data_IF_077105294414
#
_entry.id   IF_077105294414
#
_cell.length_a   1.000
_cell.length_b   1.000
_cell.length_c   1.000
_cell.angle_alpha   90.00
_cell.angle_beta   90.00
_cell.angle_gamma   90.00
#
_symmetry.space_group_name_H-M   'P 1'
#
loop_
_entity.id
_entity.type
_entity.pdbx_description
1 polymer ?
#
# COMPACT_ATOMS: atom_id res chain seq x y z
N UNK A 1 -7.64 -6.18 5.50
CA UNK A 1 -8.75 -5.80 4.45
C UNK A 1 -9.98 -5.84 5.30
N UNK A 2 -10.61 -5.02 5.29
CA UNK A 2 -12.04 -4.33 5.70
C UNK A 2 -13.32 -5.22 5.12
N UNK A 3 -14.35 -5.24 6.15
CA UNK A 3 -15.27 -5.94 5.28
C UNK A 3 -16.14 -5.01 4.39
N UNK A 4 -15.80 -3.91 4.40
CA UNK A 4 -16.66 -2.68 3.29
C UNK A 4 -15.91 -2.40 2.34
N UNK A 5 -14.70 -3.15 1.69
CA UNK A 5 -13.91 -3.22 0.79
C UNK A 5 -12.79 -2.17 0.55
N UNK A 6 -12.69 -1.85 2.22
CA UNK A 6 -11.46 -0.94 2.30
C UNK A 6 -10.28 -1.63 2.68
N UNK A 7 -8.78 -1.22 2.17
CA UNK A 7 -8.02 -2.01 3.08
C UNK A 7 -6.90 -0.57 4.01
N UNK A 8 -7.02 -0.62 5.10
CA UNK A 8 -6.52 0.12 5.82
C UNK A 8 -5.28 -0.11 7.22
N UNK A 9 -4.27 0.36 6.59
CA UNK A 9 -3.55 0.22 7.81
C UNK A 9 -4.16 1.61 9.05
N UNK A 10 -3.81 0.28 10.16
CA UNK A 10 -4.13 0.56 11.77
C UNK A 10 -2.91 -0.12 12.79
N UNK A 11 -2.88 1.43 13.21
CA UNK A 11 -2.18 1.21 14.77
C UNK A 11 -3.16 1.30 16.04
N UNK A 12 -3.54 0.37 16.78
CA UNK A 12 -4.40 0.24 17.63
C UNK A 12 -5.92 0.44 16.92
N UNK A 13 -6.29 1.60 17.76
CA UNK A 13 -7.47 2.31 17.06
C UNK A 13 -7.62 3.45 16.06
N UNK A 14 -6.33 3.62 16.10
CA UNK A 14 -6.12 4.86 14.83
C UNK A 14 -6.29 4.28 13.67
N UNK A 15 -6.57 5.00 11.95
CA UNK A 15 -6.35 4.74 11.45
C UNK A 15 -5.68 5.21 10.73
N UNK A 16 -4.16 5.11 10.45
CA UNK A 16 -3.19 5.55 9.63
C UNK A 16 -3.20 6.19 8.24
N UNK A 17 -3.78 4.73 7.41
CA UNK A 17 -4.07 5.26 5.73
C UNK A 17 -4.48 4.02 5.36
N UNK A 18 -5.31 4.50 3.97
CA UNK A 18 -6.44 3.94 3.72
C UNK A 18 -6.39 4.04 2.06
N UNK A 19 -6.71 3.06 1.29
CA UNK A 19 -6.94 3.27 -0.10
C UNK A 19 -8.37 3.75 -0.83
N UNK A 20 -9.15 3.97 0.58
CA UNK A 20 -10.63 5.51 0.14
C UNK A 20 -11.31 4.26 -0.59
N UNK A 21 -11.89 2.80 -0.48
CA UNK A 21 -12.53 2.17 -1.30
C UNK A 21 -13.96 1.48 -0.33
N UNK A 22 -14.02 1.84 0.49
CA UNK A 22 -15.02 2.07 1.21
C UNK A 22 -16.58 2.18 0.62
N UNK A 23 -17.14 1.11 0.76
CA UNK A 23 -18.91 0.63 0.05
C UNK A 23 -18.57 0.41 -1.06
N UNK A 24 -17.61 -0.03 -1.86
CA UNK A 24 -17.35 -0.13 -3.30
C UNK A 24 -17.39 -2.02 -3.51
N UNK A 25 -17.75 -2.83 -2.93
CA UNK A 25 -18.27 -3.89 -2.76
C UNK A 25 -18.48 -4.68 -1.07
N UNK A 26 -19.14 -5.97 -0.95
CA UNK A 26 -18.32 -6.72 -0.05
C UNK A 26 -17.33 -8.15 -0.65
N UNK A 27 -16.52 -8.51 0.48
CA UNK A 27 -16.08 -9.56 0.31
C UNK A 27 -14.72 -9.96 -0.21
N UNK A 28 -13.87 -8.16 -0.18
CA UNK A 28 -12.74 -8.21 -0.93
C UNK A 28 -11.84 -8.88 -0.46
N UNK A 29 -10.51 -9.26 -0.90
CA UNK A 29 -9.43 -9.20 -1.10
C UNK A 29 -8.54 -8.63 -1.51
N UNK A 30 -7.42 -8.30 -1.17
CA UNK A 30 -6.20 -8.21 -1.40
C UNK A 30 -5.42 -9.16 -2.24
N UNK A 31 -4.53 -9.14 -3.20
CA UNK A 31 -3.92 -10.06 -3.87
C UNK A 31 -2.38 -9.54 -4.21
N UNK A 32 -1.08 -9.40 -4.31
CA UNK A 32 -0.14 -9.42 -4.70
C UNK A 32 0.47 -10.47 -5.81
N UNK A 33 0.08 -9.43 -7.05
CA UNK A 33 0.42 -10.39 -8.28
C UNK A 33 1.80 -10.28 -8.80
N UNK A 34 1.72 -11.43 -9.78
CA UNK A 34 3.64 -11.89 -10.07
C UNK A 34 4.13 -10.83 -11.31
N UNK A 35 3.26 -9.85 -11.38
CA UNK A 35 3.63 -9.20 -12.26
C UNK A 35 4.27 -7.38 -11.71
N UNK A 36 4.01 -7.66 -10.05
CA UNK A 36 4.12 -6.67 -9.36
C UNK A 36 2.86 -4.95 -9.05
N UNK A 37 1.88 -5.60 -9.32
CA UNK A 37 0.63 -4.92 -9.04
C UNK A 37 0.06 -5.46 -8.20
N UNK A 38 -0.28 -4.84 -6.93
CA UNK A 38 -1.30 -5.23 -5.77
C UNK A 38 -2.73 -4.61 -5.96
N UNK A 39 -3.53 -5.48 -6.48
CA UNK A 39 -4.71 -5.04 -6.79
C UNK A 39 -5.58 -5.87 -5.41
N UNK A 40 -6.80 -4.60 -4.74
CA UNK A 40 -7.74 -5.44 -4.34
C UNK A 40 -8.95 -5.85 -5.56
N UNK A 41 -9.60 -6.97 -5.51
CA UNK A 41 -10.58 -7.92 -5.60
C UNK A 41 -11.81 -7.59 -4.84
N UNK A 42 -12.82 -7.42 -5.40
CA UNK A 42 -14.26 -8.21 -5.20
C UNK A 42 -14.98 -9.37 -6.12
N UNK A 43 -16.13 -9.84 -5.64
CA UNK A 43 -16.66 -11.29 -6.65
C UNK A 43 -16.73 -11.02 -7.88
N UNK A 44 -16.98 -9.43 -8.45
CA UNK A 44 -17.04 -8.61 -9.66
C UNK A 44 -15.81 -8.28 -10.48
N UNK A 45 -14.55 -8.46 -9.62
CA UNK A 45 -13.83 -7.66 -10.39
C UNK A 45 -12.57 -7.17 -9.91
N UNK A 46 -11.61 -6.08 -10.43
CA UNK A 46 -11.02 -5.18 -9.70
C UNK A 46 -11.47 -4.17 -9.11
N UNK A 47 -11.21 -3.96 -8.00
CA UNK A 47 -11.55 -2.54 -7.43
C UNK A 47 -10.83 -1.13 -7.38
N UNK A 48 -9.39 -1.78 -7.13
CA UNK A 48 -8.47 -0.68 -7.19
C UNK A 48 -6.81 -1.30 -7.33
N UNK A 49 -5.86 -0.59 -7.67
CA UNK A 49 -4.82 -1.00 -8.02
C UNK A 49 -3.58 0.08 -8.03
N UNK A 50 -2.49 -0.45 -7.27
CA UNK A 50 -1.13 0.59 -6.59
C UNK A 50 -0.67 1.01 -8.39
N UNK A 51 -1.14 0.10 -9.58
CA UNK A 51 -0.49 0.25 -10.78
C UNK A 51 0.97 0.56 -11.50
N UNK A 52 1.49 -1.06 -10.16
CA UNK A 52 3.16 -0.83 -10.13
C UNK A 52 3.77 -2.20 -11.27
N UNK A 53 2.82 -2.25 -12.42
CA UNK A 53 3.46 -3.42 -13.35
C UNK A 53 5.01 -3.23 -13.64
N UNK A 54 5.72 -4.33 -13.10
CA UNK A 54 7.11 -4.23 -13.69
C UNK A 54 7.80 -5.71 -14.17
N UNK A 55 6.65 -6.49 -14.74
CA UNK A 55 7.04 -7.61 -15.34
C UNK A 55 6.96 -8.87 -14.35
N UNK A 56 6.97 -10.01 -14.59
CA UNK A 56 7.13 -11.24 -13.99
C UNK A 56 8.50 -11.51 -13.34
N UNK A 57 8.32 -11.63 -11.98
CA UNK A 57 8.96 -11.72 -10.76
C UNK A 57 9.00 -12.04 -9.10
N UNK A 58 9.06 -12.43 -8.08
CA UNK A 58 8.63 -12.34 -7.07
C UNK A 58 8.73 -11.13 -6.46
N UNK A 59 7.38 -10.60 -5.85
CA UNK A 59 6.93 -9.56 -5.40
C UNK A 59 6.88 -9.71 -4.14
N UNK A 60 6.91 -8.73 -2.82
CA UNK A 60 6.68 -8.92 -1.50
C UNK A 60 6.15 -7.59 -0.63
N UNK A 61 4.90 -8.27 -0.12
CA UNK A 61 4.37 -6.60 0.47
C UNK A 61 4.80 -6.47 1.82
N UNK A 62 5.64 -5.98 2.72
CA UNK A 62 5.95 -6.27 3.78
C UNK A 62 5.70 -4.66 4.13
N UNK A 63 4.75 -5.16 5.64
CA UNK A 63 4.91 -4.33 6.50
C UNK A 63 5.97 -3.60 7.34
N UNK A 64 6.71 -2.92 7.65
CA UNK A 64 7.94 -2.85 8.65
C UNK A 64 8.28 -2.28 9.10
N UNK A 65 9.01 -2.03 10.21
CA UNK A 65 9.27 -1.94 11.78
C UNK A 65 8.73 -0.38 12.04
N UNK A 66 9.04 0.43 10.93
CA UNK A 66 8.81 1.35 11.00
C UNK A 66 8.00 2.53 10.81
N UNK A 67 6.34 1.15 10.25
CA UNK A 67 5.17 1.30 10.38
C UNK A 67 4.73 1.65 8.62
N UNK A 68 5.86 1.86 7.92
CA UNK A 68 5.68 2.00 6.52
C UNK A 68 5.41 0.15 5.79
N UNK A 69 4.05 0.34 4.79
CA UNK A 69 3.87 -0.86 3.85
C UNK A 69 4.66 -0.47 2.42
N UNK A 70 5.60 -1.69 2.34
CA UNK A 70 6.33 -1.44 1.30
C UNK A 70 5.83 -2.53 0.34
N UNK A 71 6.21 -2.36 -1.20
CA UNK A 71 5.90 -3.35 -2.22
C UNK A 71 7.81 -3.34 -2.47
N UNK A 72 8.00 -4.38 -2.35
CA UNK A 72 9.94 -4.85 -3.10
C UNK A 72 9.36 -5.77 -4.10
N UNK A 73 10.46 -5.57 -5.02
CA UNK A 73 10.88 -6.11 -6.35
C UNK A 73 11.64 -7.19 -5.84
N UNK A 74 11.93 -8.48 -5.71
CA UNK A 74 12.29 -9.43 -4.65
C UNK A 74 13.67 -9.70 -5.41
N UNK A 75 14.31 -9.78 -7.00
CA UNK A 75 15.18 -10.23 -7.60
C UNK A 75 16.18 -8.93 -7.49
N UNK A 76 15.30 -7.66 -7.16
CA UNK A 76 16.55 -6.71 -7.25
C UNK A 76 16.36 -5.76 -5.43
N UNK A 77 15.52 -6.71 -4.85
CA UNK A 77 15.66 -5.78 -3.38
C UNK A 77 15.05 -4.47 -3.05
N UNK A 78 14.47 -4.24 -4.61
CA UNK A 78 14.16 -2.65 -4.87
C UNK A 78 12.42 -2.32 -4.56
N UNK A 79 12.23 -1.35 -3.98
CA UNK A 79 11.02 -0.48 -3.42
C UNK A 79 10.35 -0.29 -4.40
N UNK A 80 9.10 -0.44 -4.80
CA UNK A 80 8.66 -0.05 -6.10
C UNK A 80 7.24 0.96 -6.09
N UNK A 81 6.92 0.89 -4.54
CA UNK A 81 5.17 1.65 -3.98
C UNK A 81 5.70 1.72 -2.30
N UNK A 82 5.31 2.82 -1.66
CA UNK A 82 4.58 2.47 -0.42
C UNK A 82 3.78 3.33 0.11
N UNK A 83 3.37 3.37 1.46
CA UNK A 83 2.35 4.18 1.99
C UNK A 83 2.87 5.37 2.29
N UNK A 84 4.08 5.65 2.28
CA UNK A 84 4.72 6.79 3.05
C UNK A 84 4.18 6.99 4.53
N UNK A 85 4.01 5.79 5.77
CA UNK A 85 3.43 5.82 6.61
C UNK A 85 4.55 5.38 7.47
N UNK A 86 5.98 5.80 7.37
CA UNK A 86 7.30 5.56 7.98
C UNK A 86 6.90 6.78 8.59
N UNK A 87 7.41 6.83 10.15
CA UNK A 87 7.99 7.83 11.32
C UNK A 87 8.81 8.89 10.26
N UNK A 88 8.50 9.76 9.87
CA UNK A 88 9.45 10.86 9.74
C UNK A 88 10.49 11.78 11.00
N UNK A 89 11.92 11.06 10.52
CA UNK A 89 12.25 11.99 11.42
C UNK A 89 12.24 13.60 11.66
N UNK A 90 12.55 14.36 12.27
CA UNK A 90 12.35 15.70 12.50
C UNK A 90 12.68 16.62 11.62
N UNK A 91 14.46 15.85 10.90
CA UNK A 91 14.40 16.76 9.81
C UNK A 91 13.68 16.46 8.36
N UNK A 92 13.24 15.29 8.17
CA UNK A 92 12.58 14.67 6.85
C UNK A 92 11.35 15.91 7.18
N UNK A 93 10.88 15.99 8.23
CA UNK A 93 9.13 16.79 8.03
C UNK A 93 9.63 18.51 7.91
N UNK A 94 10.89 18.55 8.36
CA UNK A 94 11.39 20.49 8.01
C UNK A 94 11.26 20.56 6.48
N UNK A 95 12.16 19.42 5.43
CA UNK A 95 12.31 20.09 4.16
C UNK A 95 11.20 19.19 3.31
N UNK A 96 10.08 18.59 3.76
CA UNK A 96 9.04 18.58 3.32
C UNK A 96 7.40 19.70 2.96
N UNK A 97 8.14 20.67 4.31
CA UNK A 97 7.30 22.08 4.80
C UNK A 97 8.03 22.64 3.31
N UNK A 98 9.14 23.05 2.93
CA UNK A 98 9.13 23.37 1.82
C UNK A 98 9.31 23.79 0.64
N UNK A 99 8.65 22.44 0.31
CA UNK A 99 8.65 22.02 -1.29
C UNK A 99 7.38 22.10 -1.65
N UNK A 100 6.53 22.92 -0.63
CA UNK A 100 4.85 23.12 -0.63
C UNK A 100 4.47 24.82 -1.11
N UNK A 101 5.29 25.88 -1.07
CA UNK A 101 5.66 27.44 -1.21
C UNK A 101 6.03 27.51 -3.15
#
# INVERSE_FOLDING_TARGET
MQGDCNLVLRESSNAIWSIGTAGRGSDCYAKMQSDGNLVIYNGQGAVWSTKTVRGFDTYELILQEDRNVVIYKGSERKAIWDTKTYYKLAEDAAADAEDRI
#
